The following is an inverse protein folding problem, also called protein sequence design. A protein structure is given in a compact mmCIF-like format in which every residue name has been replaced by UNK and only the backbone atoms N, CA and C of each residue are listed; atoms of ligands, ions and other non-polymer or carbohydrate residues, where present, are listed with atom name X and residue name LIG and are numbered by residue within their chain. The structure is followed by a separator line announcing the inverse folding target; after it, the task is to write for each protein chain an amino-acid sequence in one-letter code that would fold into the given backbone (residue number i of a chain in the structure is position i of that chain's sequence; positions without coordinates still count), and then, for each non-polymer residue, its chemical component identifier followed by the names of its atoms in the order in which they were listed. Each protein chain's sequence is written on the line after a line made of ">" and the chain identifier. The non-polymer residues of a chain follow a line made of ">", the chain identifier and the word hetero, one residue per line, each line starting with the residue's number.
data_IF_097837852094
#
_entry.id   IF_097837852094
#
_cell.length_a   1.000
_cell.length_b   1.000
_cell.length_c   1.000
_cell.angle_alpha   90.00
_cell.angle_beta   90.00
_cell.angle_gamma   90.00
#
_symmetry.space_group_name_H-M   'P 1'
#
loop_
_entity.id
_entity.type
_entity.pdbx_description
1 polymer ?
#
# COMPACT_ATOMS: atom_id res chain seq x y z
N UNK A 1 -24.16 -12.00 -14.94
CA UNK A 1 -22.78 -13.08 -14.57
C UNK A 1 -22.28 -11.93 -13.71
N UNK A 2 -21.48 -12.19 -12.50
CA UNK A 2 -20.38 -11.57 -11.54
C UNK A 2 -19.45 -10.83 -12.53
N UNK A 3 -18.90 -11.55 -14.12
CA UNK A 3 -17.70 -10.18 -14.32
C UNK A 3 -18.09 -8.97 -14.71
N UNK A 4 -19.48 -8.91 -15.03
CA UNK A 4 -20.21 -7.87 -16.09
C UNK A 4 -20.02 -6.26 -14.84
N UNK A 5 -20.30 -7.03 -13.44
CA UNK A 5 -20.03 -5.92 -12.86
C UNK A 5 -18.58 -5.86 -12.15
N UNK A 6 -17.41 -6.35 -12.37
CA UNK A 6 -16.15 -6.29 -12.28
C UNK A 6 -15.55 -5.04 -13.21
N UNK A 7 -15.87 -4.76 -13.75
CA UNK A 7 -15.85 -3.95 -15.09
C UNK A 7 -16.08 -2.72 -15.21
N UNK A 8 -17.37 -2.13 -14.61
CA UNK A 8 -17.26 -0.74 -14.30
C UNK A 8 -16.01 0.02 -13.50
N UNK A 9 -15.75 0.70 -14.00
CA UNK A 9 -14.74 2.07 -13.34
C UNK A 9 -15.49 2.84 -12.67
N UNK A 10 -15.59 3.18 -11.72
CA UNK A 10 -16.04 4.76 -10.74
C UNK A 10 -14.47 5.44 -10.86
N UNK A 11 -14.65 6.96 -11.80
CA UNK A 11 -13.74 7.53 -11.63
C UNK A 11 -13.06 8.37 -10.47
N UNK A 12 -13.01 8.16 -9.52
CA UNK A 12 -12.95 8.13 -8.16
C UNK A 12 -12.15 7.19 -7.51
N UNK A 13 -11.96 6.14 -7.47
CA UNK A 13 -10.62 5.28 -7.26
C UNK A 13 -9.10 5.56 -7.52
N UNK A 14 -7.83 5.18 -6.93
CA UNK A 14 -6.88 5.37 -7.27
C UNK A 14 -6.89 4.17 -8.37
N UNK A 15 -5.85 4.03 -9.08
CA UNK A 15 -5.25 2.87 -9.87
C UNK A 15 -5.09 1.47 -9.18
N UNK A 16 -4.27 2.08 -8.42
CA UNK A 16 -3.69 0.83 -7.73
C UNK A 16 -4.91 0.06 -6.90
N UNK A 17 -5.82 0.70 -6.08
CA UNK A 17 -6.91 0.22 -5.92
C UNK A 17 -7.97 -0.65 -6.83
N UNK A 18 -8.13 0.30 -7.75
CA UNK A 18 -9.30 -0.68 -8.98
C UNK A 18 -8.51 -2.12 -9.24
N UNK A 19 -6.72 -2.06 -9.59
CA UNK A 19 -6.51 -3.20 -9.89
C UNK A 19 -6.55 -4.06 -8.63
N UNK A 20 -6.15 -3.95 -7.19
CA UNK A 20 -6.75 -4.92 -6.45
C UNK A 20 -7.54 -5.35 -6.29
N UNK A 21 -8.94 -4.35 -6.65
CA UNK A 21 -10.22 -5.02 -6.50
C UNK A 21 -10.34 -5.76 -7.29
N UNK A 22 -10.21 -5.20 -9.00
CA UNK A 22 -9.95 -6.51 -10.09
C UNK A 22 -9.34 -7.73 -9.83
N UNK A 23 -8.17 -7.75 -8.76
CA UNK A 23 -8.01 -9.25 -8.76
C UNK A 23 -8.72 -9.75 -7.39
N UNK A 24 -8.97 -8.99 -6.20
CA UNK A 24 -10.00 -9.67 -5.32
C UNK A 24 -11.38 -10.36 -6.31
N UNK A 25 -11.94 -9.61 -7.02
CA UNK A 25 -13.38 -10.38 -7.70
C UNK A 25 -12.90 -11.49 -8.29
N UNK A 26 -11.58 -11.53 -9.21
CA UNK A 26 -11.10 -12.60 -10.12
C UNK A 26 -10.99 -14.19 -9.11
N UNK A 27 -10.36 -13.71 -7.78
CA UNK A 27 -9.93 -14.51 -6.43
C UNK A 27 -11.65 -15.43 -5.90
N UNK A 28 -12.26 -14.61 -6.14
CA UNK A 28 -14.14 -14.99 -5.39
C UNK A 28 -14.65 -15.25 -6.96
N UNK A 29 -14.62 -15.03 -7.80
CA UNK A 29 -14.97 -15.89 -8.73
C UNK A 29 -14.42 -16.96 -8.82
N UNK A 30 -13.31 -17.59 -8.91
CA UNK A 30 -12.89 -18.26 -9.34
C UNK A 30 -12.92 -19.66 -8.12
N UNK A 31 -13.03 -19.14 -7.26
CA UNK A 31 -13.29 -19.83 -5.60
C UNK A 31 -14.58 -20.25 -6.06
N UNK A 32 -15.53 -19.58 -6.40
CA UNK A 32 -17.18 -19.82 -6.81
C UNK A 32 -17.12 -21.08 -7.65
N UNK A 33 -16.46 -20.94 -8.81
CA UNK A 33 -16.12 -21.94 -9.76
C UNK A 33 -15.59 -23.00 -9.45
N UNK A 34 -14.86 -22.89 -9.06
CA UNK A 34 -14.05 -24.18 -7.91
C UNK A 34 -15.24 -25.10 -7.11
N UNK A 35 -15.94 -24.35 -6.44
CA UNK A 35 -16.90 -24.89 -5.14
C UNK A 35 -17.86 -25.13 -5.67
N UNK A 36 -18.69 -24.50 -6.75
CA UNK A 36 -19.94 -25.02 -7.18
C UNK A 36 -19.78 -25.94 -8.52
N UNK A 37 -18.54 -26.17 -8.98
CA UNK A 37 -18.03 -26.91 -10.43
C UNK A 37 -18.55 -26.47 -11.14
N UNK A 38 -18.94 -24.97 -11.35
CA UNK A 38 -19.98 -24.49 -12.44
C UNK A 38 -19.48 -23.26 -12.60
N UNK A 39 -19.52 -22.67 -13.84
CA UNK A 39 -18.94 -21.52 -14.87
C UNK A 39 -19.89 -20.40 -14.61
N UNK A 40 -19.95 -19.23 -14.84
CA UNK A 40 -20.74 -17.97 -15.22
C UNK A 40 -21.90 -17.82 -14.07
N UNK A 41 -21.47 -18.30 -12.99
CA UNK A 41 -22.64 -17.76 -11.68
C UNK A 41 -23.25 -16.77 -11.84
N UNK A 42 -24.76 -16.95 -11.59
CA UNK A 42 -24.98 -15.83 -11.35
C UNK A 42 -25.14 -15.02 -10.27
N UNK A 43 -25.43 -13.65 -9.94
CA UNK A 43 -25.20 -12.87 -9.10
C UNK A 43 -25.74 -12.85 -7.61
N UNK A 44 -27.41 -13.34 -8.23
CA UNK A 44 -28.39 -13.25 -7.55
C UNK A 44 -28.58 -14.57 -7.29
N UNK A 45 -27.83 -16.12 -7.82
CA UNK A 45 -28.02 -16.68 -7.07
C UNK A 45 -26.80 -17.03 -5.83
N UNK A 46 -25.61 -16.19 -5.19
CA UNK A 46 -24.73 -16.27 -4.47
C UNK A 46 -25.19 -15.90 -3.19
N UNK A 47 -25.32 -16.94 -2.05
CA UNK A 47 -26.22 -16.64 -0.59
C UNK A 47 -25.18 -16.33 0.36
N UNK A 48 -25.54 -16.11 1.51
CA UNK A 48 -24.82 -15.55 2.83
C UNK A 48 -23.82 -16.58 2.98
N UNK A 49 -24.65 -18.07 2.84
CA UNK A 49 -23.60 -19.00 3.09
C UNK A 49 -22.57 -19.59 2.53
N UNK A 50 -22.49 -18.63 0.77
CA UNK A 50 -21.60 -18.71 -0.13
C UNK A 50 -20.01 -17.82 0.35
N UNK A 51 -20.82 -16.92 1.04
CA UNK A 51 -20.09 -15.39 1.43
C UNK A 51 -19.00 -16.22 2.56
N UNK A 52 -19.95 -16.58 3.59
CA UNK A 52 -19.61 -17.32 4.99
C UNK A 52 -18.22 -18.14 4.93
N UNK A 53 -18.18 -19.46 4.19
CA UNK A 53 -17.55 -20.47 3.51
C UNK A 53 -16.49 -19.90 2.83
N UNK A 54 -16.54 -18.65 1.80
CA UNK A 54 -14.96 -18.10 1.18
C UNK A 54 -14.26 -17.22 2.29
N UNK A 55 -14.90 -16.52 3.43
CA UNK A 55 -14.55 -15.88 4.39
C UNK A 55 -13.72 -17.08 5.44
N UNK A 56 -13.99 -18.66 5.52
CA UNK A 56 -13.18 -19.29 6.76
C UNK A 56 -12.37 -19.85 5.54
N UNK A 57 -11.91 -20.28 4.30
CA UNK A 57 -11.27 -20.60 3.20
C UNK A 57 -10.25 -19.77 3.50
N UNK A 58 -10.69 -18.65 3.31
CA UNK A 58 -9.35 -17.53 3.53
C UNK A 58 -8.51 -17.23 4.84
N UNK A 59 -9.68 -17.33 5.84
CA UNK A 59 -8.79 -17.50 7.02
C UNK A 59 -8.26 -18.86 7.35
N UNK A 60 -8.68 -19.92 6.89
CA UNK A 60 -7.52 -21.40 6.95
C UNK A 60 -6.52 -21.06 5.93
N UNK A 61 -6.35 -20.68 4.73
CA UNK A 61 -4.99 -19.87 4.29
C UNK A 61 -4.27 -18.54 4.97
N UNK A 62 -4.46 -18.18 6.20
CA UNK A 62 -3.60 -17.72 7.18
C UNK A 62 -3.93 -16.03 6.75
N UNK A 63 -5.00 -15.92 5.95
CA UNK A 63 -4.82 -14.55 5.56
C UNK A 63 -5.71 -13.96 6.77
N UNK A 64 -5.01 -12.95 7.40
CA UNK A 64 -5.75 -12.26 8.62
C UNK A 64 -7.13 -11.40 8.01
N UNK A 65 -7.95 -11.36 8.97
CA UNK A 65 -9.18 -11.05 9.03
C UNK A 65 -9.69 -9.65 8.88
N UNK A 66 -8.43 -8.86 9.08
CA UNK A 66 -8.63 -7.42 9.31
C UNK A 66 -8.36 -7.03 7.09
N UNK A 67 -7.20 -7.98 6.87
CA UNK A 67 -6.79 -8.24 5.12
C UNK A 67 -8.77 -8.53 4.59
N UNK A 68 -9.18 -9.54 5.05
CA UNK A 68 -10.06 -9.79 4.79
C UNK A 68 -11.81 -8.79 4.78
N UNK A 69 -11.45 -8.47 5.48
CA UNK A 69 -12.53 -7.60 5.60
C UNK A 69 -12.37 -5.80 5.02
N UNK A 70 -11.14 -5.54 4.94
CA UNK A 70 -11.12 -3.96 4.37
C UNK A 70 -10.79 -4.48 3.15
N UNK A 71 -10.54 -5.13 2.40
CA UNK A 71 -9.79 -5.45 1.20
C UNK A 71 -10.57 -6.28 0.30
N UNK A 72 -11.01 -7.85 0.69
CA UNK A 72 -11.55 -8.62 0.09
C UNK A 72 -12.96 -8.25 -0.11
N UNK A 73 -13.79 -8.20 0.94
CA UNK A 73 -15.00 -8.01 1.32
C UNK A 73 -15.76 -6.54 1.12
N UNK A 74 -14.80 -5.55 1.36
CA UNK A 74 -14.73 -4.50 0.63
C UNK A 74 -14.47 -4.34 -1.06
N UNK A 75 -14.02 -4.80 -1.68
CA UNK A 75 -14.31 -5.16 -3.29
C UNK A 75 -15.08 -5.84 -3.98
N UNK A 76 -15.99 -7.10 -3.22
CA UNK A 76 -16.84 -7.97 -3.53
C UNK A 76 -18.12 -7.10 -3.03
N UNK A 77 -18.33 -6.40 -2.10
CA UNK A 77 -19.70 -5.36 -1.57
C UNK A 77 -19.49 -4.64 -2.81
N UNK A 78 -18.82 -3.74 -3.33
CA UNK A 78 -18.67 -3.30 -4.28
C UNK A 78 -19.59 -3.71 -5.93
N UNK A 79 -19.43 -5.10 -5.84
CA UNK A 79 -19.77 -5.97 -6.97
C UNK A 79 -21.78 -5.95 -6.43
N UNK A 80 -21.49 -6.33 -5.53
CA UNK A 80 -23.15 -6.54 -4.69
C UNK A 80 -23.84 -4.85 -5.14
N UNK A 81 -23.40 -4.23 -4.77
CA UNK A 81 -23.90 -2.94 -4.41
C UNK A 81 -24.36 -2.30 -6.14
N UNK A 82 -23.27 -2.55 -7.18
CA UNK A 82 -23.61 -2.51 -8.38
C UNK A 82 -24.99 -3.35 -9.11
N UNK A 83 -24.77 -4.55 -9.02
CA UNK A 83 -25.53 -5.65 -9.24
C UNK A 83 -27.09 -5.00 -8.86
N UNK A 84 -27.14 -4.32 -7.54
CA UNK A 84 -28.26 -3.78 -6.89
C UNK A 84 -28.88 -2.62 -7.57
N UNK A 85 -27.94 -1.74 -7.56
CA UNK A 85 -27.95 -0.06 -8.49
C UNK A 85 -28.47 -0.83 -9.79
N UNK A 86 -28.07 -1.55 -10.22
CA UNK A 86 -28.34 -2.05 -12.37
C UNK A 86 -29.61 -3.18 -12.05
N UNK A 87 -30.59 -3.21 -10.79
CA UNK A 87 -31.94 -3.87 -10.85
C UNK A 87 -31.32 -5.12 -10.91
N UNK A 88 -30.16 -5.82 -10.84
CA UNK A 88 -30.36 -7.16 -10.84
C UNK A 88 -30.40 -8.25 -9.40
N UNK A 89 -30.26 -7.38 -8.67
CA UNK A 89 -30.61 -7.70 -7.21
C UNK A 89 -31.63 -6.39 -6.83
N UNK A 90 -33.00 -7.11 -6.38
CA UNK A 90 -33.92 -6.13 -5.76
C UNK A 90 -33.38 -4.80 -4.63
N UNK A 91 -33.98 -3.66 -5.05
CA UNK A 91 -33.71 -2.98 -4.34
C UNK A 91 -34.49 -2.91 -2.72
N UNK A 92 -33.57 -2.55 -1.55
CA UNK A 92 -34.41 -3.00 -0.42
C UNK A 92 -33.71 -4.58 0.05
N UNK A 93 -33.62 -5.65 -0.73
CA UNK A 93 -33.03 -6.50 -0.54
C UNK A 93 -31.64 -6.77 0.34
N UNK A 94 -31.28 -7.67 1.29
CA UNK A 94 -29.96 -7.31 2.07
C UNK A 94 -29.12 -8.00 1.26
N UNK A 95 -28.11 -6.83 0.99
CA UNK A 95 -26.91 -7.60 -0.09
C UNK A 95 -26.22 -8.81 0.99
N UNK A 96 -25.92 -9.64 -0.02
CA UNK A 96 -25.36 -10.98 0.84
C UNK A 96 -23.81 -10.41 1.82
N UNK A 97 -23.28 -10.25 1.17
CA UNK A 97 -21.79 -9.25 1.44
C UNK A 97 -21.62 -8.77 2.46
N UNK A 98 -22.85 -8.45 3.09
CA UNK A 98 -22.93 -7.14 3.79
C UNK A 98 -23.27 -8.12 5.19
N UNK A 99 -22.25 -7.33 6.45
CA UNK A 99 -22.96 -7.22 8.29
C UNK A 99 -22.26 -8.94 8.38
N UNK A 100 -20.94 -9.72 7.83
CA UNK A 100 -20.29 -10.45 8.12
C UNK A 100 -19.10 -9.96 9.17
N UNK A 101 -19.67 -10.20 10.48
CA UNK A 101 -18.79 -10.20 11.75
C UNK A 101 -17.43 -11.46 11.62
N UNK A 102 -16.83 -10.90 11.14
CA UNK A 102 -15.25 -12.01 11.01
C UNK A 102 -14.52 -11.29 12.22
N UNK A 103 -15.01 -10.39 13.24
CA UNK A 103 -14.05 -10.17 14.20
C UNK A 103 -15.00 -9.50 15.96
N UNK A 104 -14.69 -10.24 16.68
CA UNK A 104 -15.45 -9.51 18.03
C UNK A 104 -14.42 -8.25 18.08
N UNK A 105 -15.11 -6.93 19.22
CA UNK A 105 -14.34 -6.05 19.46
C UNK A 105 -13.08 -6.23 20.22
N UNK A 106 -12.90 -7.29 20.92
CA UNK A 106 -11.75 -8.01 21.82
C UNK A 106 -11.04 -8.74 21.04
N UNK A 107 -11.21 -9.03 19.31
CA UNK A 107 -9.89 -9.33 18.56
C UNK A 107 -9.63 -7.71 17.77
N UNK A 108 -10.25 -7.12 17.88
CA UNK A 108 -10.32 -6.14 17.26
C UNK A 108 -8.99 -5.47 17.60
N UNK A 109 -9.33 -5.24 19.37
CA UNK A 109 -8.42 -4.58 20.20
C UNK A 109 -6.56 -5.15 20.11
N UNK A 110 -7.22 -6.63 20.23
CA UNK A 110 -5.92 -7.33 20.44
C UNK A 110 -4.92 -7.49 19.05
N UNK A 111 -5.61 -7.37 17.66
CA UNK A 111 -4.84 -6.90 16.84
C UNK A 111 -4.23 -5.76 16.25
N UNK A 112 -4.98 -4.98 17.19
CA UNK A 112 -4.11 -3.16 17.41
C UNK A 112 -2.74 -3.48 18.02
N UNK A 113 -2.84 -4.58 19.01
CA UNK A 113 -1.95 -4.27 20.12
C UNK A 113 -1.24 -5.32 19.37
N UNK A 114 -1.65 -6.25 18.45
CA UNK A 114 -0.03 -7.17 18.29
C UNK A 114 0.32 -6.40 16.57
N UNK A 115 -0.32 -5.75 16.13
CA UNK A 115 0.05 -5.10 14.72
C UNK A 115 0.89 -3.54 15.09
N UNK A 116 0.57 -3.31 15.85
CA UNK A 116 1.19 -1.94 16.72
C UNK A 116 2.86 -1.90 15.80
N UNK A 117 3.40 -0.29 15.21
CA UNK A 117 5.23 -0.88 14.91
C UNK A 117 5.58 -0.99 16.00
N UNK A 118 6.59 -2.30 16.46
CA UNK A 118 7.50 -2.25 17.55
C UNK A 118 8.49 -0.73 16.84
N UNK A 119 8.64 -0.01 17.94
CA UNK A 119 9.72 0.81 17.61
C UNK A 119 11.11 0.06 17.95
N UNK A 120 12.43 0.45 17.25
CA UNK A 120 13.29 -0.59 17.18
C UNK A 120 14.20 0.16 18.42
N UNK A 121 14.58 -0.65 18.89
CA UNK A 121 15.51 -0.80 20.13
C UNK A 121 16.65 -0.29 19.49
N UNK A 122 17.34 0.93 20.82
CA UNK A 122 18.73 1.33 20.81
C UNK A 122 19.71 0.14 19.77
N UNK A 123 19.87 -0.81 20.73
CA UNK A 123 20.61 -1.97 20.04
C UNK A 123 20.38 -2.24 18.90
N UNK A 124 19.29 -2.63 18.20
CA UNK A 124 18.65 -3.22 16.83
C UNK A 124 18.87 -1.45 16.00
N UNK A 125 18.88 -0.59 16.36
CA UNK A 125 19.20 0.69 15.54
C UNK A 125 20.86 0.71 15.59
N UNK A 126 21.52 0.53 16.70
CA UNK A 126 23.15 0.39 16.61
C UNK A 126 23.87 -0.83 15.53
N UNK A 127 22.74 -1.91 15.53
CA UNK A 127 23.10 -3.23 14.52
C UNK A 127 22.46 -2.56 12.88
N UNK A 128 22.15 -1.88 12.81
CA UNK A 128 21.39 -1.30 11.71
C UNK A 128 21.92 -0.79 10.93
N UNK A 129 22.71 0.84 11.75
CA UNK A 129 23.47 1.71 11.50
C UNK A 129 24.62 0.92 11.67
N UNK A 130 25.20 0.21 11.66
CA UNK A 130 26.79 -0.16 11.67
C UNK A 130 27.63 0.27 10.68
N UNK A 131 29.00 0.92 10.80
CA UNK A 131 29.67 1.15 9.82
C UNK A 131 29.93 0.43 8.48
N UNK A 132 29.87 -0.91 9.15
CA UNK A 132 30.19 -2.16 7.82
C UNK A 132 29.06 -2.09 7.32
N UNK A 133 28.03 -1.69 7.91
CA UNK A 133 26.29 -2.45 6.93
C UNK A 133 26.49 -1.11 5.74
N UNK A 134 26.78 0.22 6.31
CA UNK A 134 26.39 1.50 5.71
C UNK A 134 27.75 1.05 4.19
N UNK A 135 28.60 0.89 4.64
CA UNK A 135 29.92 0.73 3.57
C UNK A 135 29.79 -0.08 2.43
N UNK A 136 28.63 -1.23 2.66
CA UNK A 136 28.36 -2.60 1.65
C UNK A 136 27.14 -1.69 0.90
N UNK A 137 26.79 -0.52 0.94
CA UNK A 137 25.69 0.12 0.37
C UNK A 137 26.24 0.28 -1.54
N UNK A 138 26.03 -0.57 -2.37
CA UNK A 138 25.82 -0.38 -3.59
C UNK A 138 25.59 0.83 -4.02
N UNK A 139 24.83 1.44 -4.27
CA UNK A 139 24.06 2.68 -4.39
C UNK A 139 23.39 3.46 -3.93
N UNK A 140 23.56 4.77 -4.34
CA UNK A 140 23.77 5.62 -2.90
C UNK A 140 21.64 5.79 -2.49
N UNK A 141 20.96 5.18 -2.93
CA UNK A 141 19.61 4.74 -2.30
C UNK A 141 19.78 3.88 -1.15
N UNK A 142 20.57 2.87 -1.35
CA UNK A 142 20.71 2.09 -0.10
C UNK A 142 21.40 2.61 1.26
N UNK A 143 21.98 3.79 1.19
CA UNK A 143 22.79 4.49 1.69
C UNK A 143 21.92 5.51 2.29
N UNK A 144 21.41 6.64 1.67
CA UNK A 144 20.92 7.42 1.98
C UNK A 144 19.33 7.62 2.66
N UNK A 145 18.55 6.41 2.18
CA UNK A 145 17.06 6.21 2.40
C UNK A 145 17.06 5.75 4.10
N UNK A 146 17.78 4.38 4.43
CA UNK A 146 17.77 5.08 5.96
C UNK A 146 18.30 6.01 6.63
N UNK A 147 19.59 6.49 6.57
CA UNK A 147 19.77 7.51 6.98
C UNK A 147 18.42 8.38 6.97
N UNK A 148 18.41 9.21 5.84
CA UNK A 148 17.00 9.93 5.68
C UNK A 148 15.93 9.33 6.67
N UNK A 149 15.61 8.35 6.62
CA UNK A 149 14.61 7.53 7.43
C UNK A 149 14.94 7.75 9.40
N UNK A 150 15.97 7.44 9.27
CA UNK A 150 16.40 7.51 11.21
C UNK A 150 16.10 9.02 11.38
N UNK A 151 16.44 10.01 10.39
CA UNK A 151 17.07 11.77 11.04
C UNK A 151 15.55 12.29 10.81
N UNK A 152 14.50 12.43 9.70
CA UNK A 152 13.35 12.71 9.42
C UNK A 152 12.16 11.71 10.10
N UNK A 153 12.09 10.81 10.23
CA UNK A 153 10.86 9.97 10.00
C UNK A 153 10.27 9.87 8.85
N UNK A 154 10.37 9.82 7.83
CA UNK A 154 10.04 9.91 6.13
C UNK A 154 9.46 8.37 5.95
N UNK A 155 8.41 8.78 4.99
CA UNK A 155 8.28 7.35 4.51
C UNK A 155 9.02 6.97 3.61
N UNK A 156 9.27 5.77 3.09
CA UNK A 156 10.94 5.14 2.55
C UNK A 156 9.96 6.05 0.70
N UNK A 157 8.65 5.81 0.31
CA UNK A 157 8.11 5.97 -0.55
C UNK A 157 7.82 7.66 -0.69
N UNK A 158 8.05 8.76 0.13
CA UNK A 158 8.23 10.04 0.06
C UNK A 158 9.78 10.22 -0.38
N UNK A 159 10.71 9.38 0.55
CA UNK A 159 12.00 10.19 0.27
C UNK A 159 12.41 9.49 -0.90
N UNK A 160 11.99 8.09 -1.44
CA UNK A 160 12.92 8.06 -2.71
C UNK A 160 12.14 8.62 -3.72
N UNK A 161 10.88 9.55 -3.99
CA UNK A 161 10.41 10.26 -5.24
C UNK A 161 11.04 11.91 -5.02
N UNK A 162 11.84 12.22 -3.62
CA UNK A 162 12.25 13.88 -3.61
C UNK A 162 12.85 14.81 -4.78
N UNK A 163 12.46 15.49 -5.29
CA UNK A 163 13.24 16.34 -6.28
C UNK A 163 14.83 16.51 -5.42
N UNK A 164 15.84 16.99 -6.33
CA UNK A 164 16.68 17.66 -5.81
C UNK A 164 16.16 19.26 -5.06
N UNK A 165 15.35 20.13 -6.17
CA UNK A 165 14.73 20.95 -5.85
C UNK A 165 14.03 21.15 -3.93
N UNK A 166 13.65 19.76 -4.16
CA UNK A 166 12.85 20.04 -2.26
C UNK A 166 13.75 19.76 -1.56
N UNK A 167 15.33 20.36 -1.66
CA UNK A 167 16.16 20.42 -0.59
C UNK A 167 16.51 21.38 -0.67
N UNK A 168 16.13 22.84 0.21
CA UNK A 168 16.39 24.08 -0.05
C UNK A 168 16.65 24.69 1.34
N UNK A 169 17.31 26.07 1.18
CA UNK A 169 17.87 27.00 3.05
C UNK A 169 16.56 27.44 2.79
N UNK A 170 15.82 27.81 4.36
CA UNK A 170 14.95 28.40 4.78
C UNK A 170 15.65 29.29 5.90
N UNK A 171 15.97 30.87 5.46
CA UNK A 171 16.25 31.52 7.18
C UNK A 171 17.59 30.51 7.30
N UNK A 172 18.49 30.85 6.28
CA UNK A 172 19.92 30.14 6.52
C UNK A 172 19.98 28.52 7.25
N UNK A 173 18.90 28.07 7.13
CA UNK A 173 19.13 26.46 7.83
C UNK A 173 17.98 25.41 6.64
N UNK A 174 19.19 25.16 6.12
CA UNK A 174 18.94 23.66 4.87
C UNK A 174 17.56 22.51 5.48
N UNK A 175 16.75 22.45 4.98
CA UNK A 175 15.56 21.44 5.18
C UNK A 175 14.87 20.35 3.95
N UNK A 176 14.43 19.24 3.85
CA UNK A 176 13.96 18.56 3.17
C UNK A 176 12.37 19.66 2.79
N UNK A 177 12.21 19.43 2.09
CA UNK A 177 10.51 19.70 1.22
C UNK A 177 9.58 18.58 1.51
N UNK A 178 8.69 17.95 1.60
CA UNK A 178 7.76 16.90 1.66
C UNK A 178 6.54 16.96 1.28
N UNK A 179 6.13 17.23 -0.14
CA UNK A 179 5.29 18.07 -1.14
C UNK A 179 4.55 16.89 -1.90
N UNK A 180 3.44 17.48 -2.51
CA UNK A 180 2.69 16.45 -3.76
C UNK A 180 2.66 17.30 -5.12
N UNK A 181 4.07 18.05 -4.85
CA UNK A 181 4.28 18.88 -6.46
C UNK A 181 4.72 17.89 -7.67
N UNK A 182 4.22 18.51 -8.91
CA UNK A 182 4.96 17.49 -9.70
C UNK A 182 4.43 15.76 -9.76
N UNK A 183 5.07 15.08 -9.77
CA UNK A 183 4.77 13.47 -10.20
C UNK A 183 4.70 13.02 -8.98
N UNK A 184 5.19 13.66 -7.70
CA UNK A 184 4.78 13.19 -6.76
C UNK A 184 3.80 12.89 -5.99
N UNK A 185 3.81 11.75 -4.99
CA UNK A 185 2.25 11.29 -4.38
C UNK A 185 2.43 10.91 -2.60
N UNK A 186 1.69 11.64 -2.19
CA UNK A 186 1.76 11.72 -0.56
C UNK A 186 0.67 10.90 0.11
N UNK A 187 0.49 9.93 0.97
CA UNK A 187 -0.49 9.47 1.62
C UNK A 187 -1.79 10.03 1.72
N UNK A 188 -1.74 11.31 2.65
CA UNK A 188 -2.39 12.38 3.03
C UNK A 188 -2.13 13.85 3.05
N UNK A 189 -2.71 14.55 3.03
CA UNK A 189 -2.47 15.80 2.62
C UNK A 189 -2.05 16.21 4.15
N UNK A 190 -2.54 15.82 5.15
CA UNK A 190 -1.06 16.00 6.62
C UNK A 190 0.16 15.66 6.35
N UNK A 191 0.52 14.84 5.32
CA UNK A 191 2.37 14.86 5.17
C UNK A 191 3.01 15.71 4.84
N UNK A 192 2.47 16.77 4.08
CA UNK A 192 3.23 18.21 3.29
C UNK A 192 3.76 19.11 4.72
N UNK A 193 4.98 18.74 4.63
CA UNK A 193 6.02 19.33 5.57
C UNK A 193 7.06 19.61 5.46
N UNK A 194 7.94 20.48 6.18
CA UNK A 194 9.19 20.57 5.85
C UNK A 194 9.84 19.95 7.22
N UNK A 195 10.96 19.57 7.25
CA UNK A 195 11.91 19.07 7.27
C UNK A 195 13.68 19.55 7.87
N UNK A 196 14.04 20.34 8.68
CA UNK A 196 15.31 20.83 9.08
C UNK A 196 16.05 19.42 8.41
N UNK A 197 17.64 20.01 8.02
CA UNK A 197 18.56 18.89 7.60
C UNK A 197 19.30 18.80 9.15
N UNK A 198 19.12 17.56 9.77
CA UNK A 198 20.16 17.45 10.70
C UNK A 198 21.39 17.31 10.77
N UNK A 199 22.79 18.36 11.29
CA UNK A 199 23.63 18.10 11.34
C UNK A 199 24.70 17.17 11.11
N UNK A 200 24.39 15.74 11.72
CA UNK A 200 24.79 14.54 11.48
C UNK A 200 24.80 14.52 9.81
N UNK A 201 23.82 14.92 9.33
CA UNK A 201 23.50 14.10 7.74
C UNK A 201 24.02 15.14 6.76
N UNK A 202 24.11 16.55 7.52
CA UNK A 202 24.99 17.52 6.68
C UNK A 202 26.71 16.70 6.92
N UNK A 203 27.19 16.83 7.65
CA UNK A 203 28.33 15.79 8.04
C UNK A 203 28.84 14.70 7.29
N UNK A 204 27.12 13.97 6.99
CA UNK A 204 27.84 12.71 5.66
C UNK A 204 28.34 12.87 4.68
N UNK A 205 27.89 14.52 4.05
CA UNK A 205 27.82 15.05 3.13
C UNK A 205 26.60 14.68 2.14
N UNK A 206 25.82 14.46 2.70
CA UNK A 206 23.78 14.82 1.78
C UNK A 206 24.15 16.46 0.88
N UNK A 207 24.50 17.57 1.14
CA UNK A 207 24.67 18.36 0.63
C UNK A 207 25.31 18.39 -0.63
N UNK A 208 26.70 17.83 -0.33
CA UNK A 208 27.41 17.12 -1.56
C UNK A 208 27.04 16.40 -2.60
N UNK A 209 26.24 15.62 -2.18
CA UNK A 209 25.51 14.22 -2.78
C UNK A 209 24.60 14.85 -3.72
N UNK A 210 23.60 15.81 -2.79
CA UNK A 210 22.56 16.26 -3.89
C UNK A 210 22.94 17.39 -4.79
N UNK A 211 23.94 17.86 -4.58
CA UNK A 211 25.10 18.48 -5.57
C UNK A 211 25.29 17.57 -6.78
N UNK A 212 26.07 16.70 -6.38
CA UNK A 212 26.49 15.72 -7.81
C UNK A 212 25.12 15.11 -8.32
N UNK A 213 23.90 14.84 -7.85
CA UNK A 213 22.95 14.35 -8.21
C UNK A 213 22.16 15.29 -9.31
N UNK A 214 22.46 16.54 -9.31
CA UNK A 214 22.37 17.43 -10.35
C UNK A 214 22.81 17.45 -11.91
N UNK A 215 23.64 16.60 -11.88
CA UNK A 215 24.28 16.70 -12.84
C UNK A 215 23.48 15.06 -13.69
N UNK A 216 23.01 14.60 -12.95
CA UNK A 216 22.14 13.17 -13.31
C UNK A 216 20.38 13.34 -13.55
N UNK A 217 20.08 14.36 -13.18
CA UNK A 217 18.94 14.58 -13.68
C UNK A 217 18.12 15.71 -12.46
N UNK A 218 16.76 15.84 -12.49
CA UNK A 218 15.85 16.46 -11.43
C UNK A 218 15.73 15.43 -10.12
N UNK A 219 15.65 14.52 -10.37
CA UNK A 219 15.30 13.56 -8.77
C UNK A 219 16.46 13.22 -8.07
N UNK A 220 16.22 13.68 -6.77
CA UNK A 220 17.87 13.22 -6.02
C UNK A 220 18.27 11.39 -6.35
N UNK A 221 17.45 10.50 -6.16
CA UNK A 221 17.45 9.28 -7.11
C UNK A 221 17.14 9.07 -8.40
N UNK A 222 17.72 9.62 -9.03
CA UNK A 222 17.44 9.29 -10.85
C UNK A 222 17.30 8.05 -11.24
N UNK A 223 18.00 7.32 -10.65
CA UNK A 223 17.96 5.93 -11.23
C UNK A 223 17.07 4.83 -10.09
N UNK A 224 15.82 5.89 -9.82
CA UNK A 224 14.74 4.81 -8.96
C UNK A 224 13.48 5.25 -10.26
N UNK A 225 12.83 3.95 -9.96
CA UNK A 225 11.98 4.14 -11.24
C UNK A 225 10.49 3.90 -10.42
N UNK A 226 9.41 4.53 -10.37
CA UNK A 226 8.44 4.19 -9.92
C UNK A 226 7.87 2.95 -10.05
N UNK A 227 6.85 2.10 -9.37
CA UNK A 227 6.66 0.90 -10.18
C UNK A 227 4.58 1.65 -11.04
N UNK A 228 4.48 0.56 -11.32
CA UNK A 228 3.46 1.03 -12.74
C UNK A 228 1.78 1.95 -12.08
N UNK A 229 2.29 1.69 -10.66
CA UNK A 229 1.21 2.94 -10.21
C UNK A 229 1.62 3.83 -9.46
N UNK A 230 3.14 4.48 -9.79
CA UNK A 230 3.49 5.88 -9.80
C UNK A 230 4.23 5.56 -8.08
N UNK A 231 4.45 4.19 -7.71
CA UNK A 231 4.97 4.37 -5.45
C UNK A 231 5.97 3.59 -6.13
N UNK A 232 7.19 4.17 -5.04
CA UNK A 232 8.64 3.66 -5.29
C UNK A 232 8.51 2.76 -4.05
N UNK A 233 7.57 2.13 -3.61
CA UNK A 233 7.47 1.34 -2.64
C UNK A 233 6.60 0.05 -3.05
N UNK A 234 7.74 -1.04 -3.61
CA UNK A 234 6.70 -2.56 -3.85
C UNK A 234 6.60 -2.55 -2.13
N UNK A 235 5.49 -3.01 -1.50
CA UNK A 235 5.32 -3.73 -0.26
C UNK A 235 5.71 -5.00 -0.07
N UNK A 236 5.63 -5.20 0.59
CA UNK A 236 6.27 -7.16 0.84
C UNK A 236 5.31 -7.63 -0.39
N UNK A 237 5.68 -8.50 -1.05
CA UNK A 237 5.04 -9.09 -2.31
C UNK A 237 4.21 -10.02 -1.26
N UNK A 238 3.29 -9.99 -2.14
CA UNK A 238 2.48 -10.60 -1.46
C UNK A 238 2.90 -12.20 -2.00
N UNK A 239 3.39 -13.41 -0.98
CA UNK A 239 4.05 -14.70 -2.01
C UNK A 239 2.79 -15.04 -3.27
N UNK A 240 1.72 -14.96 -3.27
CA UNK A 240 0.96 -15.45 -3.80
C UNK A 240 0.33 -14.60 -5.20
N UNK A 241 0.50 -13.72 -5.13
CA UNK A 241 0.17 -12.87 -6.21
C UNK A 241 1.44 -12.52 -7.75
N UNK A 242 2.12 -12.86 -7.92
CA UNK A 242 3.16 -14.14 -8.76
C UNK A 242 1.72 -14.61 -9.76
N UNK A 243 2.04 -13.82 -10.61
CA UNK A 243 1.11 -14.31 -12.23
C UNK A 243 2.66 -15.69 -12.07
N UNK A 244 1.53 -16.61 -12.61
CA UNK A 244 2.25 -17.63 -13.63
C UNK A 244 3.00 -16.88 -14.93
N UNK A 245 4.35 -17.30 -14.94
CA UNK A 245 4.79 -17.04 -16.25
C UNK A 245 4.32 -17.50 -17.46
#
# INVERSE_FOLDING_TARGET
>A
MVPRFATRKKNKLAAKTLYEYGNYHRLFVEWLETRKKKKHIPVHSITRADMADFIDDLMEQGIGAKTIQQKYLAAISGLFELAQTTGVIPEGQQLVSRGHKIFSKADAKKSAITNSYKAFTEDELKRIFQPTLLSQAERPADFWLPMLGLFTGGRISELAQMDIADVQQHNGVWAFSINDEGDKSLKTLAAIRLIPIHPVLIQCGILDYVNDAKAHGTKLFSYLTPNKFGSYWSGPLNPRTQSPT
#
